data_IF_343743855802
#
_entry.id   IF_343743855802
#
_cell.length_a   1.000
_cell.length_b   1.000
_cell.length_c   1.000
_cell.angle_alpha   90.00
_cell.angle_beta   90.00
_cell.angle_gamma   90.00
#
_symmetry.space_group_name_H-M   'P 1'
#
loop_
_entity.id
_entity.type
_entity.pdbx_description
1 polymer ?
#
# COMPACT_ATOMS: atom_id res chain seq x y z
N UNK A 1 2.45 -20.92 5.63
CA UNK A 1 3.64 -20.34 5.00
C UNK A 1 4.35 -18.76 5.15
N UNK A 2 5.40 -18.80 5.36
CA UNK A 2 5.86 -17.65 5.06
C UNK A 2 5.64 -16.54 4.22
N UNK A 3 5.31 -15.18 4.50
CA UNK A 3 4.78 -14.25 3.98
C UNK A 3 6.39 -13.51 3.04
N UNK A 4 6.03 -13.48 1.52
CA UNK A 4 7.27 -12.89 1.00
C UNK A 4 6.63 -11.77 -0.34
N UNK A 5 7.67 -11.16 -0.41
CA UNK A 5 7.06 -9.91 -1.61
C UNK A 5 7.33 -10.78 -2.54
N UNK A 6 6.25 -10.84 -3.92
CA UNK A 6 6.51 -11.43 -5.18
C UNK A 6 6.94 -9.98 -5.90
N UNK A 7 6.13 -9.00 -6.05
CA UNK A 7 6.79 -7.98 -7.17
C UNK A 7 5.71 -6.85 -6.89
N UNK A 8 6.83 -5.43 -6.95
CA UNK A 8 6.07 -4.48 -7.23
C UNK A 8 6.13 -3.45 -8.32
N UNK A 9 5.33 -2.35 -8.60
CA UNK A 9 5.53 -1.40 -9.41
C UNK A 9 4.96 -0.15 -9.17
N UNK A 10 5.18 1.07 -9.53
CA UNK A 10 4.96 2.10 -9.61
C UNK A 10 4.61 3.43 -10.82
N UNK A 11 3.61 4.20 -10.63
CA UNK A 11 3.94 5.11 -11.80
C UNK A 11 3.49 6.09 -11.21
N UNK A 12 4.35 7.31 -11.48
CA UNK A 12 4.32 8.80 -11.28
C UNK A 12 3.86 9.85 -12.30
N UNK A 13 3.34 10.40 -13.22
CA UNK A 13 3.38 11.02 -14.44
C UNK A 13 3.99 12.27 -13.92
N UNK A 14 4.62 12.53 -15.43
CA UNK A 14 5.19 14.47 -15.04
C UNK A 14 4.70 14.88 -15.07
N UNK A 15 3.29 15.01 -15.63
CA UNK A 15 1.80 16.23 -16.12
C UNK A 15 1.30 15.44 -15.35
N UNK A 16 -0.34 16.60 -15.56
CA UNK A 16 -2.04 16.45 -15.20
C UNK A 16 -1.90 15.14 -16.36
N UNK A 17 -2.86 13.90 -15.71
CA UNK A 17 -3.26 13.38 -16.52
C UNK A 17 -4.45 12.42 -16.32
N UNK A 18 -5.25 11.87 -17.02
CA UNK A 18 -6.65 11.49 -16.82
C UNK A 18 -6.87 9.91 -16.56
N UNK A 19 -5.90 9.27 -16.68
CA UNK A 19 -5.21 8.02 -16.52
C UNK A 19 -3.77 7.96 -15.76
N UNK A 20 -3.70 6.32 -15.11
CA UNK A 20 -2.50 6.22 -14.81
C UNK A 20 -2.04 4.84 -14.65
N UNK A 21 -1.79 4.54 -15.97
CA UNK A 21 -1.37 3.02 -16.14
C UNK A 21 -0.27 3.05 -15.10
N UNK A 22 -0.13 1.51 -13.98
CA UNK A 22 1.02 0.70 -13.49
C UNK A 22 1.30 -0.60 -13.80
N UNK A 23 2.14 -0.72 -14.83
CA UNK A 23 2.75 -1.85 -15.26
C UNK A 23 1.94 -3.11 -14.61
N UNK A 24 1.72 -4.46 -15.31
CA UNK A 24 2.05 -5.96 -14.59
C UNK A 24 2.96 -6.34 -13.87
N UNK A 25 2.90 -6.59 -12.65
CA UNK A 25 3.39 -7.49 -11.81
C UNK A 25 4.04 -8.45 -12.02
N UNK A 26 5.26 -9.03 -12.17
CA UNK A 26 5.96 -10.35 -12.68
C UNK A 26 5.61 -11.70 -11.62
N UNK A 27 5.50 -12.90 -11.99
CA UNK A 27 5.35 -13.65 -11.42
C UNK A 27 4.62 -13.45 -10.03
N UNK A 28 3.38 -13.21 -10.21
CA UNK A 28 2.15 -13.29 -9.98
C UNK A 28 1.33 -14.79 -10.09
N UNK A 29 0.47 -15.05 -9.25
CA UNK A 29 -0.26 -16.21 -9.66
C UNK A 29 -1.11 -16.40 -8.45
N UNK A 30 -1.88 -17.05 -9.13
CA UNK A 30 -3.72 -17.05 -8.24
C UNK A 30 -3.29 -17.81 -6.67
N UNK A 31 -4.07 -16.54 -5.68
CA UNK A 31 -4.06 -16.55 -4.69
C UNK A 31 -3.14 -15.72 -3.84
N UNK A 32 -2.11 -15.26 -4.80
CA UNK A 32 -1.15 -13.94 -3.91
C UNK A 32 -2.42 -12.18 -3.93
N UNK A 33 -2.02 -11.85 -3.12
CA UNK A 33 -2.77 -10.70 -2.43
C UNK A 33 -2.14 -9.30 -3.34
N UNK A 34 -2.45 -8.94 -3.71
CA UNK A 34 -2.39 -7.25 -4.73
C UNK A 34 -2.92 -6.41 -3.64
N UNK A 35 -1.76 -5.36 -3.30
CA UNK A 35 -2.13 -3.84 -2.61
C UNK A 35 -2.15 -2.97 -4.20
N UNK A 36 -3.02 -1.73 -3.85
CA UNK A 36 -2.82 -0.72 -4.73
C UNK A 36 -3.00 0.11 -3.84
N UNK A 37 -1.75 1.03 -4.02
CA UNK A 37 -2.29 2.44 -3.53
C UNK A 37 -2.11 3.89 -4.37
N UNK A 38 -3.34 4.21 -4.48
CA UNK A 38 -3.82 5.51 -5.38
C UNK A 38 -3.86 7.32 -4.69
N UNK A 39 -3.08 7.58 -5.32
CA UNK A 39 -2.84 9.36 -5.07
C UNK A 39 -3.63 10.06 -5.65
N UNK A 40 -3.95 11.36 -5.68
CA UNK A 40 -4.21 12.46 -6.64
C UNK A 40 -4.62 13.87 -5.70
N UNK A 41 -3.91 15.06 -6.59
CA UNK A 41 -4.32 15.97 -6.41
C UNK A 41 -5.38 16.63 -6.22
N UNK A 42 -6.42 16.03 -6.03
CA UNK A 42 -7.94 16.51 -5.85
C UNK A 42 -8.73 15.37 -4.86
N UNK A 43 -9.89 15.91 -4.47
CA UNK A 43 -10.42 15.82 -3.39
C UNK A 43 -12.23 15.32 -4.08
N UNK A 44 -12.94 16.07 -5.24
CA UNK A 44 -13.77 15.73 -5.78
C UNK A 44 -13.64 15.11 -7.26
N UNK A 45 -12.02 14.33 -7.73
CA UNK A 45 -12.32 13.43 -8.81
C UNK A 45 -13.17 12.26 -8.61
N UNK A 46 -13.58 11.94 -9.62
CA UNK A 46 -14.55 10.44 -9.63
C UNK A 46 -13.48 9.91 -10.52
N UNK A 47 -13.01 8.64 -9.89
CA UNK A 47 -12.32 7.84 -9.83
C UNK A 47 -12.64 6.21 -10.16
N UNK A 48 -11.99 5.56 -11.52
CA UNK A 48 -12.27 4.61 -11.72
C UNK A 48 -11.12 3.46 -11.34
N UNK A 49 -11.86 1.90 -10.51
CA UNK A 49 -11.00 1.31 -10.42
C UNK A 49 -10.43 0.70 -11.20
N UNK A 50 -8.90 0.34 -11.22
CA UNK A 50 -8.09 -0.16 -12.05
C UNK A 50 -8.02 -1.55 -12.86
N UNK A 51 -8.90 -2.35 -11.64
CA UNK A 51 -8.73 -3.57 -12.48
C UNK A 51 -10.46 -4.11 -11.53
N UNK A 52 -11.66 -4.79 -11.91
CA UNK A 52 -12.78 -5.23 -11.61
C UNK A 52 -12.15 -5.95 -10.02
N UNK A 53 -13.31 -6.34 -9.16
CA UNK A 53 -13.11 -7.07 -7.81
C UNK A 53 -12.16 -6.32 -6.75
N UNK A 54 -11.51 -5.37 -7.06
CA UNK A 54 -11.01 -4.38 -6.00
C UNK A 54 -11.51 -4.33 -4.58
N UNK A 55 -11.00 -4.79 -3.28
CA UNK A 55 -11.64 -4.48 -2.02
C UNK A 55 -11.26 -3.46 -1.47
N UNK A 56 -11.86 -2.30 -1.17
CA UNK A 56 -12.22 -0.93 -0.50
C UNK A 56 -11.18 -1.52 0.83
N UNK A 57 -10.10 -0.88 1.25
CA UNK A 57 -9.44 -1.09 2.27
C UNK A 57 -9.26 0.56 3.23
N UNK A 58 -9.25 1.55 2.24
CA UNK A 58 -9.21 3.12 3.11
C UNK A 58 -9.79 3.66 1.99
N UNK A 59 -9.89 5.02 2.33
CA UNK A 59 -9.93 6.17 1.59
C UNK A 59 -9.90 7.84 2.29
N UNK A 60 -9.01 7.80 1.87
CA UNK A 60 -8.93 9.95 2.76
C UNK A 60 -8.59 10.88 2.00
N UNK A 61 -9.34 12.01 2.75
CA UNK A 61 -8.42 13.27 2.00
C UNK A 61 -8.24 14.37 2.67
N UNK A 62 -7.14 14.91 2.63
CA UNK A 62 -6.09 15.76 2.80
C UNK A 62 -6.80 17.53 2.34
N UNK A 63 -7.56 17.91 2.89
CA UNK A 63 -8.21 19.07 2.62
C UNK A 63 -9.25 19.03 1.26
N UNK A 64 -9.05 20.02 0.28
CA UNK A 64 -9.42 20.16 -0.58
C UNK A 64 -8.77 19.31 -2.20
N UNK A 65 -7.41 18.98 -1.86
CA UNK A 65 -6.12 19.07 -2.86
C UNK A 65 -5.69 17.56 -2.54
N UNK A 66 -5.86 17.02 -1.85
CA UNK A 66 -5.46 15.73 -1.53
C UNK A 66 -5.88 14.37 -1.54
N UNK A 67 -6.42 13.38 -2.34
CA UNK A 67 -7.00 11.96 -2.18
C UNK A 67 -6.28 11.46 -2.03
N UNK A 68 -6.47 9.98 -1.25
CA UNK A 68 -5.71 8.65 -1.16
C UNK A 68 -6.76 7.50 -1.22
N UNK A 69 -6.38 6.17 -1.95
CA UNK A 69 -7.09 5.33 -1.88
C UNK A 69 -6.46 4.22 -1.32
N UNK A 70 -6.38 2.78 -0.75
CA UNK A 70 -5.57 1.71 -0.26
C UNK A 70 -6.94 0.95 -1.31
N UNK A 71 -6.73 -0.32 -2.36
CA UNK A 71 -7.43 -1.51 -2.49
C UNK A 71 -6.11 -2.43 -2.70
N UNK A 72 -7.28 -3.39 -1.97
CA UNK A 72 -6.96 -5.26 -2.57
C UNK A 72 -7.56 -6.01 -3.25
N UNK A 73 -6.74 -6.84 -3.64
CA UNK A 73 -7.37 -8.12 -4.65
C UNK A 73 -6.62 -9.42 -4.42
N UNK A 74 -7.41 -10.69 -3.90
CA UNK A 74 -6.01 -12.05 -4.22
C UNK A 74 -6.44 -12.32 -5.76
N UNK A 75 -4.97 -12.63 -6.40
CA UNK A 75 -5.23 -12.45 -8.02
C UNK A 75 -5.61 -13.98 -8.52
N UNK A 76 -6.21 -13.97 -8.97
CA UNK A 76 -7.04 -15.04 -9.82
C UNK A 76 -6.28 -15.07 -11.44
N UNK A 77 -5.98 -13.87 -11.82
CA UNK A 77 -5.43 -13.85 -12.69
C UNK A 77 -4.51 -12.38 -12.94
N UNK A 78 -3.29 -12.35 -13.54
CA UNK A 78 -2.78 -10.95 -13.63
C UNK A 78 -3.01 -10.15 -15.01
N UNK A 79 -3.20 -8.89 -14.87
CA UNK A 79 -3.69 -8.25 -16.09
C UNK A 79 -2.76 -7.54 -16.98
N UNK A 80 -2.76 -6.98 -17.74
CA UNK A 80 -1.59 -6.51 -18.57
C UNK A 80 -1.43 -4.92 -18.06
N UNK A 81 -2.24 -4.37 -17.15
CA UNK A 81 -2.06 -3.30 -16.26
C UNK A 81 -2.61 -3.03 -15.38
N UNK A 82 -2.37 -2.36 -14.51
CA UNK A 82 -3.46 -1.73 -13.64
C UNK A 82 -3.57 -0.41 -14.20
N UNK A 83 -4.92 0.20 -14.39
CA UNK A 83 -5.05 1.34 -15.16
C UNK A 83 -5.96 1.97 -14.46
N UNK A 84 -5.60 3.37 -13.52
CA UNK A 84 -6.65 4.25 -12.63
C UNK A 84 -7.17 4.86 -13.60
N UNK A 85 -8.50 5.18 -13.74
CA UNK A 85 -9.35 5.88 -14.38
C UNK A 85 -9.77 7.12 -13.51
N UNK A 86 -9.55 8.45 -14.49
CA UNK A 86 -9.96 9.55 -13.37
C UNK A 86 -11.02 10.78 -14.38
N UNK A 87 -11.96 10.77 -14.26
CA UNK A 87 -13.19 11.35 -15.40
C UNK A 87 -13.80 12.32 -14.82
N UNK A 88 -13.56 12.99 -13.66
CA UNK A 88 -14.33 14.42 -13.73
C UNK A 88 -13.60 14.99 -12.95
N UNK A 89 -13.58 16.52 -13.57
CA UNK A 89 -12.74 17.54 -13.23
C UNK A 89 -11.29 17.49 -14.28
N UNK A 90 -11.54 16.89 -15.17
CA UNK A 90 -10.31 16.64 -16.37
C UNK A 90 -8.95 16.22 -15.45
N UNK A 91 -8.03 16.40 -16.45
CA UNK A 91 -6.43 15.70 -16.31
C UNK A 91 -6.05 16.05 -14.85
N UNK A 92 -5.64 15.62 -13.94
CA UNK A 92 -5.28 15.77 -12.46
C UNK A 92 -3.69 15.05 -11.97
N UNK A 93 -2.69 15.95 -11.55
CA UNK A 93 -1.31 15.27 -11.19
C UNK A 93 -1.84 13.80 -10.02
N UNK A 94 -1.64 12.61 -10.16
CA UNK A 94 -1.46 11.54 -9.49
C UNK A 94 -0.09 10.80 -9.35
N UNK A 95 -0.53 10.06 -8.27
CA UNK A 95 0.55 8.46 -8.50
C UNK A 95 0.01 7.42 -8.13
N UNK A 96 0.67 6.21 -8.65
CA UNK A 96 -0.01 4.96 -8.35
C UNK A 96 0.97 3.94 -8.21
N UNK A 97 0.73 2.82 -6.98
CA UNK A 97 1.22 1.80 -6.90
C UNK A 97 0.93 0.56 -6.39
N UNK A 98 1.08 -0.74 -6.93
CA UNK A 98 0.84 -1.69 -6.87
C UNK A 98 1.65 -2.92 -6.30
N UNK A 99 1.58 -3.89 -5.34
CA UNK A 99 2.65 -4.32 -4.87
C UNK A 99 2.05 -5.92 -4.58
N UNK A 100 2.22 -7.01 -4.70
CA UNK A 100 1.89 -8.44 -4.73
C UNK A 100 2.81 -9.38 -3.48
N UNK A 101 1.85 -10.03 -2.61
CA UNK A 101 2.59 -10.87 -1.78
C UNK A 101 2.08 -12.39 -1.49
N UNK A 102 2.77 -12.68 -1.45
CA UNK A 102 3.19 -14.27 -1.26
C UNK A 102 2.44 -15.08 -0.21
N UNK A 103 1.96 -16.31 0.24
CA UNK A 103 1.87 -16.98 1.42
C UNK A 103 0.75 -16.36 2.60
N UNK A 104 0.10 -15.66 2.51
CA UNK A 104 -1.10 -14.89 3.03
C UNK A 104 -3.07 -16.29 3.36
N UNK A 105 -2.97 -15.72 4.54
CA UNK A 105 -4.33 -16.49 4.71
C UNK A 105 -5.38 -16.43 3.30
N UNK A 106 -5.71 -17.63 2.92
CA UNK A 106 -6.86 -17.41 1.43
C UNK A 106 -8.46 -17.02 1.72
N UNK A 107 -8.37 -16.63 3.15
CA UNK A 107 -9.94 -16.22 3.18
C UNK A 107 -10.01 -14.88 3.64
N UNK A 108 -8.91 -14.47 4.63
CA UNK A 108 -8.78 -13.55 5.80
C UNK A 108 -7.00 -12.95 5.46
N UNK A 109 -7.02 -12.29 4.53
CA UNK A 109 -4.94 -12.13 3.58
C UNK A 109 -5.06 -10.58 4.55
N UNK A 110 -5.91 -9.74 4.47
CA UNK A 110 -6.04 -8.60 4.90
C UNK A 110 -6.45 -8.10 6.41
N UNK A 111 -5.78 -8.55 7.56
CA UNK A 111 -6.59 -8.29 9.10
C UNK A 111 -7.01 -7.33 9.37
N UNK A 112 -6.18 -6.07 9.37
CA UNK A 112 -6.51 -4.12 9.34
C UNK A 112 -5.80 -3.53 8.32
N UNK A 113 -6.25 -2.53 8.37
CA UNK A 113 -6.15 -1.64 7.10
C UNK A 113 -6.88 -0.45 7.65
N UNK A 114 -5.86 0.97 7.65
CA UNK A 114 -6.48 2.34 7.83
C UNK A 114 -5.77 3.33 6.83
N UNK A 115 -6.20 4.04 6.96
CA UNK A 115 -6.21 5.56 5.80
C UNK A 115 -6.25 6.44 6.72
N UNK A 116 -5.45 7.75 6.83
CA UNK A 116 -5.81 8.77 7.05
C UNK A 116 -5.32 9.90 6.82
N UNK A 117 -5.29 11.22 6.81
CA UNK A 117 -5.18 12.64 6.29
C UNK A 117 -4.12 12.63 7.23
N UNK A 118 -3.09 12.93 7.35
CA UNK A 118 -1.31 13.57 7.47
C UNK A 118 -1.79 15.24 7.93
N UNK A 119 -0.46 15.58 8.64
CA UNK A 119 -0.35 16.69 9.05
C UNK A 119 0.54 17.50 8.15
N UNK A 120 0.20 18.79 8.00
CA UNK A 120 1.54 19.51 7.22
C UNK A 120 2.69 19.01 8.16
N UNK A 121 3.88 19.34 7.28
CA UNK A 121 5.01 18.94 7.50
C UNK A 121 5.95 18.01 7.62
N UNK A 122 7.38 17.94 7.74
CA UNK A 122 8.20 16.69 7.19
C UNK A 122 7.93 15.56 7.67
N UNK A 123 7.16 15.70 8.79
CA UNK A 123 6.96 13.89 9.55
C UNK A 123 5.31 13.87 9.29
N UNK A 124 4.97 12.38 9.25
CA UNK A 124 3.90 11.93 9.06
C UNK A 124 3.99 10.18 9.65
N UNK A 125 2.87 10.21 10.46
CA UNK A 125 2.71 8.90 10.98
C UNK A 125 1.31 8.38 10.78
N UNK A 126 1.64 6.75 10.18
CA UNK A 126 0.60 6.12 9.76
C UNK A 126 -0.64 6.32 11.01
N UNK A 127 -1.46 5.76 10.51
CA UNK A 127 -2.50 4.99 11.47
C UNK A 127 -1.89 3.86 11.71
N UNK A 128 -2.50 3.22 13.43
CA UNK A 128 -2.38 2.17 14.11
C UNK A 128 -3.10 0.89 13.32
N UNK A 129 -2.42 -0.27 13.56
CA UNK A 129 -3.08 -1.47 13.42
C UNK A 129 -2.56 -2.29 13.78
N UNK A 130 -3.09 -3.55 13.82
CA UNK A 130 -2.61 -4.68 14.83
C UNK A 130 -2.39 -5.66 13.52
N UNK A 131 -1.52 -6.51 14.40
CA UNK A 131 -0.56 -7.38 13.06
C UNK A 131 -0.47 -8.34 13.77
N UNK A 132 -1.16 -9.20 13.29
CA UNK A 132 -0.88 -11.20 14.08
C UNK A 132 0.58 -11.62 13.73
N UNK A 133 0.60 -12.40 14.81
CA UNK A 133 1.86 -13.24 14.85
C UNK A 133 2.45 -13.78 13.38
N UNK A 134 3.58 -13.68 12.84
CA UNK A 134 4.13 -13.75 11.39
C UNK A 134 3.59 -13.17 10.48
N UNK A 135 2.65 -11.85 10.88
CA UNK A 135 2.24 -10.85 10.03
C UNK A 135 3.09 -10.36 9.28
N UNK A 136 2.80 -8.97 7.95
CA UNK A 136 3.47 -8.15 7.96
C UNK A 136 2.51 -6.66 7.78
N UNK A 137 3.84 -6.11 8.21
CA UNK A 137 2.71 -4.06 7.83
C UNK A 137 3.31 -3.61 6.57
N UNK A 138 2.18 -3.27 5.64
CA UNK A 138 2.14 -2.37 4.47
C UNK A 138 2.02 -1.05 5.05
N UNK A 139 2.54 -0.20 4.67
CA UNK A 139 2.42 1.41 5.24
C UNK A 139 3.11 2.31 3.80
N UNK A 140 2.72 3.57 4.32
CA UNK A 140 3.23 4.67 3.30
C UNK A 140 2.35 5.91 3.59
N UNK A 141 2.73 6.22 2.29
CA UNK A 141 1.96 8.13 2.30
C UNK A 141 1.57 8.72 1.16
N UNK A 142 1.10 9.25 0.68
CA UNK A 142 0.85 10.08 -0.55
C UNK A 142 0.75 11.67 -0.09
N UNK A 143 1.51 12.50 -0.63
CA UNK A 143 1.70 14.01 -0.45
C UNK A 143 1.38 14.67 -1.61
N UNK A 144 1.01 15.46 -1.08
CA UNK A 144 1.43 17.42 -1.69
C UNK A 144 1.95 18.10 -1.06
N UNK A 145 3.27 18.91 -1.95
CA UNK A 145 4.43 19.13 -1.39
C UNK A 145 4.05 20.78 -0.91
N UNK A 146 4.63 21.28 -0.15
CA UNK A 146 4.23 22.97 -0.08
C UNK A 146 4.07 23.72 -0.55
N UNK A 147 3.56 24.60 -0.79
CA UNK A 147 3.80 25.43 -2.03
C UNK A 147 5.39 26.45 -1.51
N UNK A 148 5.75 26.49 -2.80
CA UNK A 148 7.18 26.66 -2.89
C UNK A 148 8.56 26.05 -2.56
N UNK A 149 7.99 25.12 -1.59
CA UNK A 149 9.43 23.79 -1.81
C UNK A 149 9.55 23.35 -3.44
N UNK A 150 11.33 23.60 -3.37
CA UNK A 150 12.22 22.96 -4.39
C UNK A 150 12.44 21.59 -4.23
N UNK A 151 12.29 21.16 -5.33
CA UNK A 151 12.85 19.79 -5.46
C UNK A 151 12.54 18.80 -5.52
N UNK A 152 12.54 17.49 -5.55
CA UNK A 152 11.91 15.74 -5.64
C UNK A 152 12.27 15.49 -4.07
N UNK A 153 11.09 15.24 -3.37
CA UNK A 153 10.69 14.43 -2.07
C UNK A 153 11.84 13.24 -1.86
N UNK A 154 12.61 13.26 -1.20
CA UNK A 154 12.43 11.32 -0.78
C UNK A 154 11.84 11.32 0.61
N UNK A 155 12.09 9.99 1.15
CA UNK A 155 11.10 9.35 2.42
C UNK A 155 12.37 8.64 2.79
N UNK A 156 11.90 8.59 4.39
CA UNK A 156 12.24 7.35 4.79
C UNK A 156 11.63 7.20 6.18
N UNK A 157 11.63 5.79 6.72
CA UNK A 157 11.39 5.21 8.16
C UNK A 157 11.57 5.58 9.46
N UNK A 158 11.05 5.10 10.37
CA UNK A 158 11.51 5.07 11.60
C UNK A 158 11.67 3.62 12.23
N UNK A 159 11.44 2.67 11.13
CA UNK A 159 11.76 1.47 11.08
C UNK A 159 13.19 1.05 10.69
N UNK A 160 14.01 1.13 10.84
CA UNK A 160 15.28 0.85 9.93
C UNK A 160 15.43 -0.91 9.59
N UNK A 161 14.80 -1.55 9.80
CA UNK A 161 14.67 -2.99 9.37
C UNK A 161 13.47 -2.80 8.08
N UNK A 162 12.62 -2.11 7.76
CA UNK A 162 11.56 -2.14 7.05
C UNK A 162 12.33 -2.15 5.72
N UNK A 163 11.49 -2.62 5.18
CA UNK A 163 11.93 -2.18 3.41
C UNK A 163 11.12 -0.87 2.42
N UNK A 164 11.95 -0.34 1.88
CA UNK A 164 11.18 0.70 0.90
C UNK A 164 10.93 -0.01 -0.57
N UNK A 165 9.47 -0.15 -1.05
CA UNK A 165 8.92 -0.24 -2.29
C UNK A 165 9.17 0.86 -3.09
N UNK A 166 8.28 1.68 -2.42
CA UNK A 166 8.26 3.15 -3.78
C UNK A 166 8.74 4.06 -3.02
N UNK A 167 9.11 5.05 -3.65
CA UNK A 167 9.91 6.44 -3.06
C UNK A 167 9.91 7.33 -4.39
N UNK A 168 8.18 7.72 -5.27
CA UNK A 168 8.44 8.73 -6.65
C UNK A 168 7.63 9.61 -6.22
N UNK A 169 8.27 10.51 -6.73
CA UNK A 169 8.34 12.08 -6.63
C UNK A 169 8.31 12.67 -7.70
N UNK A 170 7.19 13.69 -8.55
CA UNK A 170 7.65 15.10 -9.11
C UNK A 170 7.42 16.06 -8.76
N UNK A 171 8.50 16.98 -9.38
CA UNK A 171 8.75 18.15 -9.02
C UNK A 171 8.58 19.31 -10.66
N UNK A 172 7.35 18.55 -11.54
CA UNK A 172 6.90 19.55 -12.91
C UNK A 172 5.83 19.94 -12.65
N UNK A 173 5.74 21.73 -13.06
CA UNK A 173 4.68 22.02 -12.84
C UNK A 173 4.37 22.82 -11.60
N UNK A 174 3.43 23.41 -10.95
CA UNK A 174 3.04 23.85 -9.19
C UNK A 174 2.60 22.94 -8.93
N UNK A 175 2.42 21.88 -9.34
CA UNK A 175 1.34 20.80 -8.48
C UNK A 175 2.43 19.26 -8.41
N UNK A 176 3.13 19.04 -7.40
CA UNK A 176 4.25 18.34 -6.54
C UNK A 176 3.45 17.39 -5.87
N UNK A 177 3.34 16.07 -6.79
CA UNK A 177 2.90 14.79 -6.13
C UNK A 177 3.94 13.80 -5.23
N UNK A 178 3.95 13.23 -4.29
CA UNK A 178 5.00 12.19 -3.84
C UNK A 178 3.91 10.98 -3.49
N UNK A 179 4.64 10.13 -3.32
CA UNK A 179 4.39 8.92 -3.22
C UNK A 179 5.61 7.59 -2.55
N UNK A 180 5.51 7.47 -1.49
CA UNK A 180 6.77 6.50 -0.63
C UNK A 180 5.67 4.96 -0.08
N UNK A 181 6.53 4.06 0.22
CA UNK A 181 5.54 2.97 0.29
C UNK A 181 6.87 1.84 0.94
N UNK A 182 6.71 1.06 2.12
CA UNK A 182 7.30 0.06 2.57
C UNK A 182 6.49 -0.88 3.07
N UNK A 183 7.07 -1.60 3.24
CA UNK A 183 6.70 -3.15 4.03
C UNK A 183 7.84 -3.45 5.36
N UNK A 184 7.61 -4.29 6.35
CA UNK A 184 8.32 -4.43 7.42
C UNK A 184 9.18 -5.44 6.68
N UNK A 185 9.65 -6.26 5.71
CA UNK A 185 11.03 -6.63 5.30
C UNK A 185 10.61 -8.07 5.82
N UNK A 186 9.72 -8.42 6.49
CA UNK A 186 9.65 -10.14 7.19
C UNK A 186 8.54 -10.02 8.13
N UNK A 187 8.23 -11.35 8.78
CA UNK A 187 7.86 -11.14 9.37
C UNK A 187 7.72 -10.60 11.13
N UNK A 188 6.40 -9.84 11.57
CA UNK A 188 6.33 -9.08 12.89
C UNK A 188 5.70 -10.49 13.96
N UNK A 189 6.29 -10.23 15.32
CA UNK A 189 5.45 -10.62 16.39
C UNK A 189 4.37 -10.01 16.41
N UNK A 190 3.15 -10.52 17.13
CA UNK A 190 2.18 -10.28 17.30
C UNK A 190 2.30 -8.77 17.77
N UNK A 191 1.18 -7.54 17.41
CA UNK A 191 1.58 -6.43 18.50
C UNK A 191 0.32 -5.66 18.05
N UNK A 192 -0.22 -5.20 18.80
CA UNK A 192 -1.46 -4.07 18.64
C UNK A 192 -0.95 -2.87 18.58
N UNK A 193 -1.99 -2.02 17.94
CA UNK A 193 -1.41 -0.68 17.73
C UNK A 193 -0.34 0.13 17.21
N UNK A 194 0.10 -0.86 16.02
CA UNK A 194 1.25 -0.38 15.34
C UNK A 194 1.13 0.51 14.33
N UNK A 195 2.33 1.59 14.73
CA UNK A 195 2.61 2.63 13.86
C UNK A 195 4.34 3.12 12.87
N UNK A 196 4.35 3.72 12.10
CA UNK A 196 5.57 3.69 11.64
C UNK A 196 5.47 5.51 11.21
N UNK A 197 6.53 6.03 11.77
CA UNK A 197 6.55 7.40 11.31
C UNK A 197 7.82 7.35 10.34
N UNK A 198 7.38 8.35 8.85
CA UNK A 198 7.85 8.76 8.19
C UNK A 198 8.43 9.84 7.22
N UNK A 199 9.40 10.34 7.34
CA UNK A 199 9.95 11.46 7.51
C UNK A 199 10.67 11.96 5.74
N UNK A 200 10.20 12.76 5.27
CA UNK A 200 10.14 13.89 4.09
C UNK A 200 11.51 14.37 4.48
N UNK A 201 12.07 14.18 3.09
CA UNK A 201 13.36 15.69 3.14
C UNK A 201 12.91 17.07 2.49
N UNK A 202 11.38 16.94 2.35
CA UNK A 202 10.50 18.38 2.18
C UNK A 202 9.42 18.62 2.92
N UNK A 203 9.30 19.87 2.54
CA UNK A 203 7.83 20.28 3.54
C UNK A 203 6.57 20.08 3.26
N UNK A 204 5.88 19.18 3.39
CA UNK A 204 4.70 18.58 2.86
C UNK A 204 3.55 19.46 3.35
N UNK A 205 2.18 19.76 2.19
CA UNK A 205 1.36 21.18 2.35
C UNK A 205 0.01 20.12 2.99
N UNK A 206 0.40 19.04 2.17
CA UNK A 206 -1.01 18.22 2.74
C UNK A 206 -0.29 16.60 2.38
N UNK A 207 -1.01 15.77 3.55
CA UNK A 207 -0.50 14.50 3.40
C UNK A 207 -1.90 13.21 3.47
N UNK A 208 -1.36 12.25 3.09
CA UNK A 208 -2.29 10.70 3.14
C UNK A 208 -1.36 9.36 3.71
N UNK A 209 -1.93 8.89 4.87
CA UNK A 209 -1.01 7.87 5.08
C UNK A 209 -1.57 6.45 5.66
N UNK A 210 -1.13 5.52 5.17
CA UNK A 210 -1.82 4.40 5.34
C UNK A 210 -1.15 3.29 5.81
N UNK A 211 -1.72 2.42 6.49
CA UNK A 211 -1.17 1.21 7.11
C UNK A 211 -2.17 -0.06 6.99
N UNK A 212 -1.70 -1.28 6.79
CA UNK A 212 -2.51 -2.48 6.06
C UNK A 212 -1.30 -3.50 6.76
N UNK A 213 -1.87 -4.38 7.51
CA UNK A 213 -1.62 -5.87 8.43
C UNK A 213 -2.01 -6.82 7.31
N UNK A 214 -1.25 -7.63 7.04
CA UNK A 214 -1.02 -8.85 5.95
C UNK A 214 -1.10 -10.00 6.94
N UNK A 215 -1.68 -10.91 7.16
CA UNK A 215 -2.08 -12.26 7.58
C UNK A 215 -1.08 -13.67 7.16
N UNK A 216 -0.30 -14.60 7.50
CA UNK A 216 -0.22 -15.43 6.86
C UNK A 216 -1.19 -16.31 6.77
N UNK A 217 -0.79 -17.57 5.77
CA UNK A 217 -1.26 -18.82 5.97
C UNK A 217 -1.32 -19.67 7.06
N UNK A 218 -2.38 -19.83 7.51
CA UNK A 218 -2.22 -21.34 8.58
C UNK A 218 -1.40 -22.48 8.17
N UNK A 219 -0.38 -22.75 8.91
CA UNK A 219 0.37 -23.85 8.80
C UNK A 219 -0.60 -25.11 9.61
N UNK A 220 -1.83 -25.70 9.21
CA UNK A 220 -2.10 -27.05 9.69
C UNK A 220 -1.49 -27.93 9.77
N UNK A 221 -1.14 -28.27 11.15
CA UNK A 221 -0.32 -29.58 11.21
C UNK A 221 -0.77 -30.46 10.39
N UNK A 222 0.26 -31.79 10.24
CA UNK A 222 0.10 -32.84 9.19
C UNK A 222 -1.08 -33.49 10.52
N UNK A 223 -2.05 -34.10 10.12
CA UNK A 223 -2.75 -34.85 11.41
C UNK A 223 -1.87 -35.61 11.93
N UNK A 224 -1.54 -35.70 13.49
CA UNK A 224 -1.31 -36.62 13.90
C UNK A 224 -1.36 -38.39 13.47
N UNK A 225 -0.58 -38.95 13.07
CA UNK A 225 -0.65 -40.58 12.67
C UNK A 225 -1.37 -41.03 13.74
N UNK A 226 -2.75 -41.86 13.70
CA UNK A 226 -3.10 -42.86 14.85
C UNK A 226 -2.21 -43.23 15.45
N UNK A 227 -1.80 -43.54 16.65
CA UNK A 227 -0.97 -43.97 17.43
C UNK A 227 -1.23 -45.10 17.41
N UNK A 228 -0.41 -45.91 17.23
CA UNK A 228 0.13 -47.83 16.79
C UNK A 228 -0.70 -48.01 18.28
N UNK A 229 -2.26 -48.72 18.25
CA UNK A 229 -3.05 -49.43 19.27
C UNK A 229 -2.10 -50.57 19.75
N UNK A 230 -2.21 -50.10 21.35
CA UNK A 230 -1.18 -50.97 22.48
C UNK A 230 -1.90 -52.81 22.04
N UNK A 231 -1.04 -53.71 21.62
CA UNK A 231 -1.84 -55.14 21.44
C UNK A 231 -1.95 -55.28 23.21
N UNK A 232 -3.24 -55.60 23.49
CA UNK A 232 -3.64 -56.36 24.38
C UNK A 232 -3.58 -57.87 24.34
N UNK A 233 -2.35 -58.12 24.96
CA UNK A 233 -2.19 -59.76 25.05
C UNK A 233 -2.13 -60.10 26.44
#
# INVERSE_FOLDING_TARGET
MAISRVDDQENVPSGSTTSNPVPALTGVVDGDQLVHLFGLLSASATVTEPVAGLTVRGDATSGTNLGGRIRTKTAASEPTSYTWGISTGGAVKNAAWAGAYRGLDATTPVTAASMVAGTSGTTQTTPAVDVPEGGWLVYGVVTRHAPGAAGVATWSSSAGGDTKRADAATNAGSADITMAVWDSGGPMAAATGVTRTLTSSLSEGNAVVFALALKPASITPPAAEPAPGIPIF
#
